data_IF_600636786029
#
_entry.id   IF_600636786029
#
_cell.length_a   1.000
_cell.length_b   1.000
_cell.length_c   1.000
_cell.angle_alpha   90.00
_cell.angle_beta   90.00
_cell.angle_gamma   90.00
#
_symmetry.space_group_name_H-M   'P 1'
#
loop_
_entity.id
_entity.type
_entity.pdbx_description
1 polymer ?
#
# COMPACT_ATOMS: atom_id res chain seq x y z
N UNK A 1 -0.51 -12.47 -13.85
CA UNK A 1 -0.97 -11.72 -12.81
C UNK A 1 -0.58 -10.22 -11.70
N UNK A 2 -1.24 -9.69 -11.69
CA UNK A 2 -0.80 -8.27 -11.07
C UNK A 2 -1.86 -8.18 -9.57
N UNK A 3 -0.79 -7.65 -8.79
CA UNK A 3 -1.28 -7.47 -7.14
C UNK A 3 -1.34 -6.28 -6.56
N UNK A 4 -1.50 -5.77 -6.10
CA UNK A 4 -2.25 -4.25 -5.57
C UNK A 4 -2.46 -4.87 -3.73
N UNK A 5 -1.68 -4.41 -3.00
CA UNK A 5 -2.43 -4.64 -1.44
C UNK A 5 -3.24 -3.46 -0.92
N UNK A 6 -3.73 -3.15 -0.39
CA UNK A 6 -4.61 -2.12 0.32
C UNK A 6 -4.17 -2.04 1.97
N UNK A 7 -3.45 -0.73 2.23
CA UNK A 7 -3.62 -0.50 3.93
C UNK A 7 -4.69 0.30 4.06
N UNK A 8 -4.68 0.32 5.59
CA UNK A 8 -5.64 1.11 6.40
C UNK A 8 -4.49 1.43 7.73
N UNK A 9 -4.41 3.20 7.68
CA UNK A 9 -4.04 3.53 8.68
C UNK A 9 -5.16 4.14 10.12
N UNK A 10 -4.81 3.63 10.82
CA UNK A 10 -5.57 4.11 12.43
C UNK A 10 -5.24 6.02 12.72
N UNK A 11 -6.65 6.10 12.96
CA UNK A 11 -6.70 7.20 13.95
C UNK A 11 -6.09 7.51 14.97
N UNK A 12 -6.36 6.55 15.64
CA UNK A 12 -5.50 6.47 17.35
C UNK A 12 -4.16 6.48 17.28
N UNK A 13 -3.55 5.19 16.44
CA UNK A 13 -2.30 4.79 16.73
C UNK A 13 -1.86 5.41 15.38
N UNK A 14 -1.94 6.07 14.54
CA UNK A 14 -1.10 6.17 13.36
C UNK A 14 -0.39 5.20 12.57
N UNK A 15 -0.57 3.89 13.45
CA UNK A 15 -0.33 2.31 12.82
C UNK A 15 -1.19 2.11 11.70
N UNK A 16 0.09 1.94 10.64
CA UNK A 16 -0.75 1.28 8.99
C UNK A 16 -0.68 -0.23 9.28
N UNK A 17 -1.49 -1.02 8.77
CA UNK A 17 -1.88 -2.41 8.57
C UNK A 17 -2.62 -2.62 7.20
N UNK A 18 -1.89 -3.64 6.35
CA UNK A 18 -2.69 -4.12 5.22
C UNK A 18 -3.71 -4.87 5.88
N UNK A 19 -4.99 -4.08 5.35
CA UNK A 19 -6.19 -5.11 5.22
C UNK A 19 -6.67 -5.56 4.50
N UNK A 20 -6.44 -5.93 3.15
CA UNK A 20 -6.78 -6.35 2.12
C UNK A 20 -5.71 -6.68 0.58
N UNK A 21 -6.11 -7.75 -0.61
CA UNK A 21 -5.52 -7.55 -1.24
C UNK A 21 -6.21 -7.79 -2.40
N UNK A 22 -5.84 -7.16 -3.61
CA UNK A 22 -6.20 -7.30 -5.44
C UNK A 22 -5.77 -7.96 -5.89
N UNK A 23 -6.04 -8.74 -6.37
CA UNK A 23 -5.35 -9.75 -8.26
C UNK A 23 -5.88 -9.21 -8.93
N UNK A 24 -5.33 -9.15 -10.08
CA UNK A 24 -6.02 -9.13 -11.53
C UNK A 24 -5.18 -10.58 -12.23
N UNK A 25 -6.31 -11.13 -13.07
CA UNK A 25 -5.78 -12.47 -13.39
C UNK A 25 -5.42 -12.41 -14.98
N UNK A 26 -5.99 -10.86 -15.62
CA UNK A 26 -6.08 -10.66 -17.14
C UNK A 26 -7.65 -11.21 -17.38
N UNK A 27 -8.96 -11.21 -16.70
CA UNK A 27 -10.21 -11.13 -16.68
C UNK A 27 -10.80 -10.81 -15.62
N UNK A 28 -10.52 -11.08 -14.21
CA UNK A 28 -10.98 -10.59 -12.95
C UNK A 28 -10.64 -10.14 -11.99
N UNK A 29 -11.13 -9.37 -10.93
CA UNK A 29 -10.90 -9.25 -10.26
C UNK A 29 -11.01 -9.78 -8.86
N UNK A 30 -9.85 -10.23 -8.05
CA UNK A 30 -10.13 -11.41 -7.02
C UNK A 30 -9.92 -10.46 -5.82
N UNK A 31 -10.78 -10.21 -4.55
CA UNK A 31 -10.80 -9.04 -3.40
C UNK A 31 -10.53 -10.31 -2.65
N UNK A 32 -9.32 -10.31 -1.96
CA UNK A 32 -9.41 -11.06 0.05
C UNK A 32 -9.09 -9.81 0.87
N UNK A 33 -9.92 -10.40 2.10
CA UNK A 33 -8.99 -9.89 3.22
C UNK A 33 -7.63 -10.10 3.59
N UNK A 34 -7.05 -9.80 4.59
CA UNK A 34 -5.40 -10.08 4.78
C UNK A 34 -5.41 -10.05 6.38
N UNK A 35 -4.69 -10.88 7.11
CA UNK A 35 -5.00 -10.93 8.31
C UNK A 35 -4.91 -9.62 9.28
N UNK A 36 -3.83 -8.49 8.57
CA UNK A 36 -4.05 -7.19 9.04
C UNK A 36 -5.69 -6.91 9.08
N UNK A 37 -7.08 -6.89 8.97
CA UNK A 37 -8.26 -6.71 9.32
C UNK A 37 -8.56 -7.21 10.56
N UNK A 38 -7.75 -7.90 11.19
CA UNK A 38 -8.09 -8.54 12.69
C UNK A 38 -7.41 -7.85 13.84
N UNK A 39 -6.35 -6.86 13.62
CA UNK A 39 -5.56 -5.79 13.69
C UNK A 39 -6.17 -4.27 14.00
N UNK A 40 -6.41 -4.35 12.51
CA UNK A 40 -7.29 -2.89 12.80
C UNK A 40 -8.49 -2.80 13.23
N UNK A 41 -9.42 -3.91 13.11
CA UNK A 41 -11.03 -4.15 13.19
C UNK A 41 -11.66 -3.38 12.34
N UNK A 42 -10.92 -2.52 10.89
CA UNK A 42 -11.73 -1.53 9.79
C UNK A 42 -11.63 -2.92 8.80
N UNK A 43 -13.15 -2.70 8.38
CA UNK A 43 -13.84 -3.47 7.33
C UNK A 43 -13.92 -2.11 6.77
N UNK A 44 -14.59 -2.85 5.30
CA UNK A 44 -14.72 -1.57 3.83
C UNK A 44 -16.41 -1.62 3.70
N UNK A 45 -16.81 -0.17 3.63
CA UNK A 45 -17.94 -0.02 3.78
C UNK A 45 -18.74 -0.86 3.25
N UNK A 46 -18.62 -1.58 2.12
CA UNK A 46 -19.62 -2.38 1.45
C UNK A 46 -19.73 -4.27 1.58
N UNK A 47 -18.84 -4.57 2.69
CA UNK A 47 -18.30 -5.57 3.54
C UNK A 47 -19.20 -6.07 4.47
N UNK A 48 -19.63 -7.56 4.48
CA UNK A 48 -20.53 -8.06 5.42
C UNK A 48 -19.16 -9.02 6.25
N UNK A 49 -18.85 -8.81 7.73
CA UNK A 49 -17.98 -9.25 8.70
C UNK A 49 -18.21 -10.93 8.23
N UNK A 50 -19.21 -11.40 7.89
CA UNK A 50 -19.43 -13.22 7.17
C UNK A 50 -18.96 -13.36 6.11
N UNK A 51 -18.16 -12.76 5.15
CA UNK A 51 -17.32 -12.92 4.20
C UNK A 51 -15.86 -12.37 3.83
N UNK A 52 -14.81 -12.28 5.09
CA UNK A 52 -13.36 -11.71 5.23
C UNK A 52 -13.15 -12.19 4.84
N UNK A 53 -13.35 -13.94 5.27
CA UNK A 53 -12.65 -15.51 4.95
C UNK A 53 -12.54 -15.55 3.45
N UNK A 54 -12.90 -15.37 2.87
CA UNK A 54 -13.46 -15.41 1.15
C UNK A 54 -12.88 -14.41 0.06
N UNK A 55 -12.38 -14.94 -1.16
CA UNK A 55 -12.45 -14.42 -2.09
C UNK A 55 -13.60 -13.68 -2.37
N UNK A 56 -13.15 -12.55 -3.17
CA UNK A 56 -14.78 -12.01 -3.80
C UNK A 56 -13.98 -11.74 -5.70
N UNK A 57 -14.98 -12.02 -6.72
CA UNK A 57 -14.79 -11.83 -8.22
C UNK A 57 -15.84 -10.82 -8.12
N UNK A 58 -14.69 -9.87 -8.74
CA UNK A 58 -15.28 -8.98 -10.00
C UNK A 58 -15.14 -8.88 -11.32
N UNK A 59 -16.07 -8.57 -12.54
CA UNK A 59 -15.56 -8.59 -13.68
C UNK A 59 -15.49 -7.47 -13.74
N UNK A 60 -15.40 -6.01 -12.77
CA UNK A 60 -15.24 -4.50 -13.13
C UNK A 60 -14.09 -4.44 -11.63
N UNK A 61 -13.55 -3.32 -12.13
CA UNK A 61 -12.79 -2.80 -10.64
C UNK A 61 -13.97 -2.43 -9.18
N UNK A 62 -13.68 -3.32 -8.46
CA UNK A 62 -14.28 -2.71 -7.11
C UNK A 62 -14.70 -1.61 -6.99
N UNK A 63 -16.00 -1.29 -5.93
CA UNK A 63 -15.94 0.26 -6.25
C UNK A 63 -15.12 1.24 -5.36
N UNK A 64 -14.79 0.25 -4.35
CA UNK A 64 -13.66 1.01 -2.94
C UNK A 64 -12.54 1.58 -3.97
N UNK A 65 -11.90 0.42 -4.80
CA UNK A 65 -10.90 0.63 -5.51
C UNK A 65 -11.05 1.11 -6.58
N UNK A 66 -12.10 1.45 -7.26
CA UNK A 66 -12.61 2.39 -8.43
C UNK A 66 -12.66 4.07 -7.94
N UNK A 67 -13.12 4.24 -6.68
CA UNK A 67 -13.08 5.91 -6.94
C UNK A 67 -11.63 6.16 -6.17
N UNK A 68 -10.44 5.68 -6.15
CA UNK A 68 -9.34 6.06 -5.88
C UNK A 68 -8.71 6.64 -7.25
N UNK A 69 -8.94 6.27 -8.32
CA UNK A 69 -8.97 6.54 -9.63
C UNK A 69 -9.25 7.80 -9.88
N UNK A 70 -8.24 8.32 -10.82
CA UNK A 70 -8.58 9.72 -11.59
C UNK A 70 -9.84 9.16 -12.33
N UNK A 71 -10.62 10.26 -12.79
CA UNK A 71 -11.65 9.88 -13.71
C UNK A 71 -11.16 10.40 -14.84
N UNK A 72 -11.60 9.21 -16.39
CA UNK A 72 -10.76 9.14 -17.37
C UNK A 72 -11.25 10.63 -17.93
N UNK A 73 -12.51 10.90 -17.31
CA UNK A 73 -12.81 12.17 -18.38
C UNK A 73 -12.43 13.43 -18.21
N UNK A 74 -11.42 13.30 -16.85
CA UNK A 74 -11.08 14.90 -16.27
C UNK A 74 -10.09 15.01 -17.49
N UNK A 75 -9.98 16.31 -18.11
CA UNK A 75 -8.85 16.92 -19.09
C UNK A 75 -7.51 16.73 -18.64
N UNK A 76 -7.09 16.35 -17.09
CA UNK A 76 -5.55 16.37 -16.63
C UNK A 76 -5.54 14.53 -16.42
N UNK A 77 -6.62 14.30 -16.54
CA UNK A 77 -5.95 12.83 -16.75
C UNK A 77 -4.75 12.07 -17.48
N UNK A 78 -4.63 12.42 -19.04
CA UNK A 78 -3.23 12.02 -19.49
C UNK A 78 -1.98 12.61 -18.62
N UNK A 79 -2.22 13.77 -18.70
CA UNK A 79 -1.04 14.48 -17.36
C UNK A 79 -1.17 13.70 -16.44
N UNK A 80 -2.03 12.84 -15.81
CA UNK A 80 -1.88 12.00 -14.51
C UNK A 80 -0.67 10.77 -14.61
N UNK A 81 -1.69 10.34 -16.11
CA UNK A 81 -0.87 9.15 -16.39
C UNK A 81 0.88 8.98 -17.04
N UNK A 82 1.28 10.33 -17.19
CA UNK A 82 2.68 10.58 -17.64
C UNK A 82 2.97 11.06 -16.26
N UNK A 83 2.75 11.30 -14.87
CA UNK A 83 3.53 11.81 -14.08
C UNK A 83 3.55 9.83 -13.64
N UNK A 84 2.82 8.53 -13.65
CA UNK A 84 2.99 7.42 -13.47
C UNK A 84 4.26 6.86 -14.24
N UNK A 85 4.75 7.46 -15.28
CA UNK A 85 5.67 6.61 -15.91
C UNK A 85 4.50 5.99 -17.61
N UNK A 86 3.00 5.99 -17.02
CA UNK A 86 2.41 5.00 -17.84
C UNK A 86 1.96 5.58 -19.17
N UNK A 87 1.95 4.78 -20.38
CA UNK A 87 1.10 5.14 -21.30
C UNK A 87 -0.08 5.03 -21.83
N UNK A 88 -0.55 4.09 -21.20
CA UNK A 88 -1.93 3.48 -21.26
C UNK A 88 -2.75 3.30 -19.89
N UNK A 89 -3.99 3.86 -20.00
CA UNK A 89 -4.62 3.64 -18.47
C UNK A 89 -4.78 2.22 -18.14
N UNK A 90 -4.04 1.95 -17.07
CA UNK A 90 -3.89 0.28 -16.47
C UNK A 90 -4.64 0.58 -14.79
N UNK A 91 -5.30 0.04 -14.62
CA UNK A 91 -6.00 0.22 -13.25
C UNK A 91 -5.24 -0.15 -12.08
N UNK A 92 -4.41 -1.50 -12.09
CA UNK A 92 -3.43 -1.69 -11.30
C UNK A 92 -2.40 -1.03 -11.23
N UNK A 93 -1.27 -0.87 -12.49
CA UNK A 93 -0.35 0.25 -12.02
C UNK A 93 -1.04 1.64 -11.50
N UNK A 94 -2.00 2.11 -11.80
CA UNK A 94 -2.45 3.49 -11.56
C UNK A 94 -3.17 3.06 -9.83
N UNK A 95 -3.07 2.62 -9.11
CA UNK A 95 -3.39 2.20 -7.79
C UNK A 95 -1.96 2.04 -7.31
N UNK A 96 -1.06 0.97 -7.95
CA UNK A 96 -0.14 0.64 -7.25
C UNK A 96 0.75 2.14 -7.26
N UNK A 97 1.50 2.38 -8.13
CA UNK A 97 1.83 3.96 -8.16
C UNK A 97 1.51 4.83 -7.54
N UNK A 98 0.80 5.55 -7.84
CA UNK A 98 -0.04 6.69 -6.95
C UNK A 98 -0.44 6.22 -5.41
N UNK A 99 -0.37 5.11 -4.92
CA UNK A 99 -0.82 4.61 -4.15
C UNK A 99 -2.44 4.89 -3.50
N UNK A 100 -2.85 5.44 -4.82
CA UNK A 100 -4.98 5.69 -4.89
C UNK A 100 -4.97 6.73 -3.48
N UNK A 101 -4.45 7.45 -2.92
CA UNK A 101 -4.40 8.08 -1.98
C UNK A 101 -5.45 9.63 -2.49
N UNK A 102 -6.37 9.07 -0.53
CA UNK A 102 -7.48 10.61 -0.92
C UNK A 102 -7.34 10.85 0.27
N UNK A 103 -7.83 12.39 0.25
CA UNK A 103 -7.35 13.53 1.61
C UNK A 103 -8.81 13.00 2.16
N UNK A 104 -10.03 12.26 2.00
CA UNK A 104 -11.13 11.99 2.81
C UNK A 104 -11.16 10.40 3.34
N UNK A 105 -9.77 9.80 3.48
CA UNK A 105 -9.43 8.92 3.67
C UNK A 105 -8.56 8.29 4.27
N UNK A 106 -8.50 7.45 4.97
CA UNK A 106 -6.81 6.58 5.59
C UNK A 106 -6.35 5.01 4.84
N UNK A 107 -6.82 5.22 3.46
CA UNK A 107 -6.60 4.20 3.10
C UNK A 107 -4.97 4.31 2.06
N UNK A 108 -4.63 3.10 1.76
CA UNK A 108 -3.20 3.55 0.38
C UNK A 108 -2.91 2.09 0.09
N UNK A 109 -2.78 2.82 -1.66
CA UNK A 109 -2.64 1.13 -1.72
C UNK A 109 -1.20 0.79 -2.54
N UNK A 110 -0.71 -0.47 -2.79
CA UNK A 110 0.74 -0.69 -3.02
C UNK A 110 0.94 -1.65 -3.75
N UNK A 111 1.78 -1.67 -5.03
CA UNK A 111 2.28 -3.11 -5.82
C UNK A 111 2.75 -4.04 -4.78
N UNK A 112 2.66 -5.38 -5.20
CA UNK A 112 3.52 -6.45 -5.12
C UNK A 112 4.55 -6.42 -6.15
N UNK A 113 6.00 -6.38 -5.11
CA UNK A 113 7.10 -6.14 -6.30
C UNK A 113 7.29 -7.21 -7.26
N UNK A 114 7.77 -6.82 -8.39
CA UNK A 114 7.87 -7.78 -9.92
C UNK A 114 9.08 -8.50 -9.97
N UNK A 115 9.21 -9.63 -10.31
CA UNK A 115 10.51 -9.97 -10.70
C UNK A 115 10.56 -9.89 -12.26
N UNK A 116 11.39 -8.85 -12.65
CA UNK A 116 12.16 -8.70 -14.21
C UNK A 116 12.55 -9.96 -15.12
N UNK A 117 12.13 -10.30 -16.39
CA UNK A 117 12.90 -11.32 -16.86
C UNK A 117 14.78 -11.61 -16.62
N UNK A 118 14.75 -10.08 -16.34
CA UNK A 118 17.02 -10.74 -16.09
C UNK A 118 16.68 -11.06 -14.75
N UNK A 119 15.68 -11.16 -13.70
CA UNK A 119 15.42 -12.05 -12.52
C UNK A 119 16.32 -10.71 -11.36
N UNK A 120 15.60 -9.56 -11.66
CA UNK A 120 15.52 -8.09 -10.73
C UNK A 120 14.72 -8.12 -9.89
N UNK A 121 14.85 -7.83 -8.84
CA UNK A 121 13.52 -7.37 -7.91
C UNK A 121 12.80 -5.73 -8.05
N UNK A 122 12.00 -5.55 -8.77
CA UNK A 122 11.64 -4.11 -9.12
C UNK A 122 10.08 -3.44 -8.13
N UNK A 123 10.23 -2.11 -7.91
CA UNK A 123 9.04 -1.80 -7.10
C UNK A 123 9.23 -0.31 -7.48
N UNK A 124 8.32 0.45 -7.76
CA UNK A 124 8.12 2.06 -8.56
C UNK A 124 7.10 2.15 -7.09
N UNK A 125 7.66 4.01 -6.75
CA UNK A 125 6.65 4.53 -5.75
C UNK A 125 7.02 5.63 -5.73
N UNK A 126 6.18 6.61 -5.92
CA UNK A 126 6.71 8.11 -5.24
C UNK A 126 6.93 8.00 -3.88
N UNK A 127 7.99 9.45 -3.56
CA UNK A 127 8.17 9.65 -1.82
C UNK A 127 7.27 9.51 -1.19
N UNK A 128 7.26 9.61 -0.24
CA UNK A 128 6.22 10.27 0.87
C UNK A 128 7.00 11.10 1.37
N UNK A 129 5.99 12.48 1.85
CA UNK A 129 6.22 13.27 2.93
C UNK A 129 7.45 14.42 2.09
N UNK A 130 7.11 14.53 1.42
CA UNK A 130 8.27 15.75 0.81
C UNK A 130 7.93 17.43 0.60
N UNK A 131 6.98 17.40 1.08
CA UNK A 131 5.59 18.77 1.84
C UNK A 131 5.96 18.96 3.18
N UNK A 132 6.42 17.84 3.93
CA UNK A 132 5.89 17.45 5.54
C UNK A 132 7.52 17.74 5.74
N UNK A 133 8.91 17.22 4.97
CA UNK A 133 10.09 17.75 5.30
C UNK A 133 10.89 19.23 5.05
N UNK A 134 9.78 19.95 4.40
CA UNK A 134 9.91 21.25 4.59
C UNK A 134 10.93 21.78 3.58
N UNK A 135 11.36 23.05 3.36
CA UNK A 135 11.80 24.31 2.15
C UNK A 135 12.88 23.41 1.98
N UNK A 136 13.64 23.09 2.63
CA UNK A 136 15.22 22.55 2.50
C UNK A 136 15.01 21.44 1.41
N UNK A 137 14.17 20.32 1.58
CA UNK A 137 13.87 19.27 1.26
C UNK A 137 13.09 19.24 -0.05
N UNK A 138 12.48 20.12 0.03
CA UNK A 138 11.60 20.83 -1.26
C UNK A 138 13.01 21.15 -2.42
N UNK A 139 13.69 21.79 -2.19
CA UNK A 139 14.93 22.53 -2.61
C UNK A 139 16.01 22.01 -3.50
N UNK A 140 15.90 20.54 -2.24
CA UNK A 140 16.58 19.34 -2.85
C UNK A 140 16.18 18.82 -3.82
N UNK A 141 14.63 18.37 -3.65
CA UNK A 141 14.17 17.23 -4.42
C UNK A 141 13.75 17.85 -6.07
N UNK A 142 13.71 19.59 -6.14
CA UNK A 142 14.10 20.16 -7.51
C UNK A 142 15.14 20.02 -8.34
N UNK A 143 16.47 19.94 -7.61
CA UNK A 143 18.08 19.81 -8.23
C UNK A 143 18.11 18.06 -8.92
N UNK A 144 17.24 17.29 -8.30
CA UNK A 144 17.03 15.62 -9.08
C UNK A 144 17.14 15.84 -10.45
N UNK A 145 17.52 15.09 -10.75
CA UNK A 145 17.42 14.51 -12.98
C UNK A 145 16.74 12.98 -12.90
N UNK A 146 16.39 12.25 -13.65
CA UNK A 146 16.18 11.34 -13.86
C UNK A 146 17.59 10.59 -14.10
N UNK A 147 17.71 9.07 -13.66
CA UNK A 147 18.75 8.59 -12.85
C UNK A 147 19.49 8.77 -11.96
N UNK A 148 18.99 9.31 -10.84
CA UNK A 148 20.45 10.28 -10.12
C UNK A 148 19.54 9.09 -9.15
N UNK A 149 20.82 8.32 -8.07
CA UNK A 149 21.06 7.30 -6.82
C UNK A 149 20.20 8.50 -5.65
N UNK A 150 19.34 7.66 -5.44
CA UNK A 150 18.97 7.90 -4.07
C UNK A 150 19.14 7.48 -2.95
N UNK A 151 20.05 7.68 -2.25
CA UNK A 151 20.49 7.24 -0.52
C UNK A 151 19.11 6.88 0.69
N UNK A 152 19.34 5.45 0.77
CA UNK A 152 18.49 4.94 1.65
C UNK A 152 19.24 4.98 3.24
N UNK A 153 18.59 6.07 4.02
CA UNK A 153 18.97 5.72 5.72
C UNK A 153 18.10 5.42 6.30
N UNK A 154 18.30 4.77 7.13
CA UNK A 154 16.91 4.08 8.20
C UNK A 154 17.25 5.44 9.46
N UNK A 155 15.60 5.39 9.50
CA UNK A 155 14.95 6.62 10.76
C UNK A 155 15.13 5.72 11.68
N UNK A 156 16.34 5.63 12.46
CA UNK A 156 16.13 4.92 13.93
C UNK A 156 15.10 5.44 14.64
N UNK A 157 15.02 6.90 14.71
CA UNK A 157 13.80 7.63 15.81
C UNK A 157 12.33 7.59 15.31
N UNK A 158 12.18 6.70 13.58
CA UNK A 158 10.49 6.05 13.68
C UNK A 158 10.38 4.89 14.29
N UNK A 159 9.15 5.68 14.68
CA UNK A 159 8.31 4.22 15.29
C UNK A 159 7.78 3.02 14.15
N UNK A 160 8.21 3.56 13.19
CA UNK A 160 7.25 2.83 12.17
C UNK A 160 8.13 1.98 11.05
N UNK A 161 10.16 2.02 11.85
CA UNK A 161 10.87 1.71 10.69
C UNK A 161 11.04 1.88 9.50
N UNK A 162 11.14 3.56 9.21
CA UNK A 162 11.27 4.43 7.95
C UNK A 162 12.19 4.51 7.21
N UNK A 163 12.68 4.41 6.16
CA UNK A 163 13.71 4.92 5.27
C UNK A 163 13.81 6.24 4.75
N UNK A 164 14.71 7.12 4.57
CA UNK A 164 14.61 8.50 4.28
C UNK A 164 15.16 8.54 3.14
N UNK A 165 15.46 8.90 1.97
CA UNK A 165 16.06 8.90 0.96
C UNK A 165 16.61 10.41 0.69
N UNK A 166 17.99 10.22 0.52
CA UNK A 166 18.75 11.38 0.03
C UNK A 166 19.93 11.21 -1.14
N UNK A 167 20.25 12.79 -1.69
CA UNK A 167 20.48 12.50 -2.65
C UNK A 167 22.54 12.31 -2.83
N UNK A 168 22.82 12.30 -1.40
CA UNK A 168 24.19 11.98 -0.97
C UNK A 168 24.49 10.62 -0.12
N UNK A 169 25.31 9.93 0.35
CA UNK A 169 25.57 8.71 0.60
C UNK A 169 25.84 8.99 2.15
N UNK A 170 26.32 10.38 2.52
CA UNK A 170 26.90 10.95 3.75
C UNK A 170 25.55 11.54 4.38
N UNK A 171 24.27 11.35 3.70
CA UNK A 171 22.77 12.10 4.57
C UNK A 171 23.32 13.64 4.68
N UNK A 172 24.51 14.46 4.06
CA UNK A 172 24.67 16.03 4.15
C UNK A 172 23.57 16.87 4.01
N UNK A 173 22.92 16.29 3.09
CA UNK A 173 21.48 16.63 2.04
C UNK A 173 20.66 16.74 2.70
N UNK A 174 19.06 17.63 3.01
CA UNK A 174 17.79 17.29 2.79
C UNK A 174 17.50 16.16 2.85
N UNK A 175 16.87 15.58 2.94
CA UNK A 175 16.18 14.21 2.63
C UNK A 175 15.47 15.03 1.39
N UNK A 176 15.02 13.64 0.49
CA UNK A 176 13.91 14.33 -0.33
C UNK A 176 12.52 13.47 -0.14
N UNK A 177 12.48 13.03 0.92
CA UNK A 177 11.35 12.22 1.31
C UNK A 177 11.26 10.70 2.16
N UNK A 178 10.62 10.10 2.21
CA UNK A 178 10.11 8.59 2.80
C UNK A 178 10.29 7.66 2.01
N UNK A 179 10.65 6.28 1.78
CA UNK A 179 10.22 5.16 1.57
C UNK A 179 9.04 5.08 1.50
N UNK A 180 8.00 4.50 0.80
CA UNK A 180 6.56 3.75 1.54
C UNK A 180 6.77 2.93 2.64
N UNK A 181 6.05 3.43 3.78
CA UNK A 181 6.13 1.97 4.85
C UNK A 181 6.62 0.93 5.06
N UNK A 182 5.26 0.43 4.34
CA UNK A 182 4.48 -0.77 3.69
C UNK A 182 6.42 -2.10 2.98
N UNK A 183 7.16 -0.78 2.17
CA UNK A 183 8.06 -1.51 1.56
C UNK A 183 9.15 -1.95 2.87
N UNK A 184 9.22 -1.15 4.16
CA UNK A 184 10.16 -1.29 5.14
C UNK A 184 10.45 -2.62 5.39
N UNK A 185 10.34 -3.11 5.75
CA UNK A 185 10.23 -4.64 5.86
C UNK A 185 11.18 -5.20 5.22
N UNK A 186 10.72 -5.06 3.98
CA UNK A 186 11.35 -5.59 2.54
C UNK A 186 12.55 -5.36 2.39
N UNK A 187 12.85 -4.02 2.41
CA UNK A 187 14.21 -3.22 2.26
C UNK A 187 15.17 -4.07 3.06
N UNK A 188 14.61 -3.90 4.52
CA UNK A 188 15.73 -4.68 5.60
C UNK A 188 16.27 -5.88 4.70
N UNK A 189 15.28 -6.91 4.73
CA UNK A 189 15.97 -7.92 4.28
C UNK A 189 16.42 -8.32 2.65
N UNK A 190 16.16 -7.13 1.79
CA UNK A 190 17.24 -7.09 1.05
C UNK A 190 18.73 -6.23 1.28
N UNK A 191 18.29 -5.20 1.84
CA UNK A 191 19.67 -4.81 2.19
C UNK A 191 20.90 -5.88 2.99
N UNK A 192 19.90 -6.79 3.72
CA UNK A 192 20.70 -7.51 4.05
C UNK A 192 21.31 -8.86 2.86
N UNK A 193 20.74 -9.31 2.18
CA UNK A 193 20.84 -9.83 1.23
C UNK A 193 21.82 -9.80 -0.18
N UNK A 194 21.57 -8.38 -0.70
CA UNK A 194 22.04 -7.49 -1.72
C UNK A 194 23.19 -6.65 -1.54
N UNK A 195 22.46 -6.30 -0.19
CA UNK A 195 23.79 -5.31 0.19
C UNK A 195 23.84 -3.79 -0.96
N UNK A 196 24.87 -3.53 -1.18
CA UNK A 196 25.41 -2.27 -2.14
C UNK A 196 24.65 -2.61 -3.50
N UNK A 197 24.21 -3.67 -4.02
CA UNK A 197 23.24 -3.91 -5.28
C UNK A 197 21.93 -3.52 -5.28
N UNK A 198 21.43 -2.93 -3.90
CA UNK A 198 19.79 -2.52 -3.77
C UNK A 198 20.53 -0.86 -4.21
N UNK A 199 19.56 -0.74 -5.24
CA UNK A 199 19.66 0.78 -5.65
C UNK A 199 18.56 1.42 -5.89
N UNK A 200 18.01 2.53 -5.57
CA UNK A 200 17.00 3.61 -5.71
C UNK A 200 17.42 4.76 -6.66
N UNK A 201 16.57 4.45 -7.84
CA UNK A 201 16.84 5.79 -8.82
C UNK A 201 15.62 6.86 -8.92
N UNK A 202 15.86 7.60 -9.56
CA UNK A 202 14.67 8.78 -9.79
C UNK A 202 14.24 8.11 -10.79
N UNK A 203 13.53 7.64 -11.47
CA UNK A 203 12.74 7.27 -12.52
C UNK A 203 12.36 8.61 -13.38
N UNK A 204 11.53 9.24 -12.50
CA UNK A 204 10.85 10.62 -12.80
C UNK A 204 10.66 11.83 -12.28
N UNK A 205 10.75 12.91 -12.39
CA UNK A 205 10.62 14.41 -11.62
C UNK A 205 9.54 15.63 -12.43
N UNK A 206 8.69 15.12 -11.78
CA UNK A 206 7.29 15.77 -12.33
C UNK A 206 7.22 16.93 -10.92
N UNK A 207 7.85 18.15 -11.59
CA UNK A 207 7.67 19.43 -11.11
C UNK A 207 6.29 19.78 -10.95
N UNK A 208 5.65 19.63 -11.88
CA UNK A 208 4.08 20.45 -12.49
C UNK A 208 3.04 19.42 -12.43
N UNK A 209 3.16 18.22 -11.45
CA UNK A 209 2.41 17.42 -10.13
C UNK A 209 2.33 17.76 -8.79
N UNK A 210 0.68 17.61 -8.28
CA UNK A 210 0.86 18.31 -6.93
C UNK A 210 2.29 17.61 -6.21
N UNK A 211 2.65 18.13 -5.08
CA UNK A 211 3.71 17.55 -4.30
C UNK A 211 4.42 15.83 -4.01
N UNK A 212 2.87 15.72 -3.93
CA UNK A 212 2.98 13.38 -3.29
C UNK A 212 3.44 13.21 -4.56
N UNK A 213 3.53 13.77 -5.81
CA UNK A 213 3.87 12.74 -7.48
C UNK A 213 4.95 13.73 -7.64
N UNK A 214 5.95 14.06 -7.04
CA UNK A 214 6.98 14.82 -7.65
C UNK A 214 8.02 13.68 -8.18
N UNK A 215 8.54 12.80 -7.33
CA UNK A 215 9.85 11.96 -7.40
C UNK A 215 9.22 11.12 -7.28
N UNK A 216 9.18 10.30 -8.42
CA UNK A 216 8.63 9.04 -8.71
C UNK A 216 10.23 7.80 -9.14
N UNK A 217 10.46 7.14 -7.89
CA UNK A 217 11.75 6.31 -7.72
C UNK A 217 11.40 5.30 -7.97
N UNK A 218 12.53 4.35 -8.51
CA UNK A 218 12.61 2.86 -8.97
C UNK A 218 13.93 2.28 -8.04
N UNK A 219 12.88 1.03 -7.50
CA UNK A 219 14.03 0.25 -6.36
C UNK A 219 14.41 -0.71 -7.57
N UNK A 220 15.33 -1.35 -7.60
CA UNK A 220 15.84 -2.31 -8.24
C UNK A 220 16.96 -3.78 -6.81
N UNK A 221 17.27 -4.04 -7.35
CA UNK A 221 18.43 -5.13 -6.63
C UNK A 221 18.13 -6.38 -7.21
N UNK A 222 19.47 -7.52 -7.63
CA UNK A 222 19.05 -8.76 -7.86
C UNK A 222 17.98 -9.65 -6.99
N UNK A 223 17.29 -10.82 -7.67
CA UNK A 223 16.07 -10.97 -6.92
C UNK A 223 16.76 -12.40 -5.89
N UNK A 224 16.83 -12.09 -4.66
CA UNK A 224 17.64 -12.86 -3.66
C UNK A 224 16.76 -14.59 -4.12
N UNK A 225 17.54 -15.28 -3.60
CA UNK A 225 17.28 -16.73 -3.80
C UNK A 225 16.22 -17.03 -2.69
N UNK A 226 14.76 -17.58 -2.55
CA UNK A 226 14.07 -17.96 -1.96
C UNK A 226 13.54 -17.17 -1.44
N UNK A 227 13.64 -15.37 -2.06
CA UNK A 227 12.96 -14.08 -1.14
C UNK A 227 11.11 -14.18 -1.69
N UNK A 228 10.48 -14.38 -0.42
CA UNK A 228 9.57 -13.67 -1.46
C UNK A 228 8.57 -12.43 -0.76
N UNK A 229 8.34 -11.49 -1.28
CA UNK A 229 8.00 -10.19 -0.69
C UNK A 229 7.08 -10.34 0.26
N UNK A 230 7.24 -9.19 0.82
CA UNK A 230 6.25 -9.15 2.55
C UNK A 230 5.99 -10.39 3.51
N UNK A 231 6.79 -11.22 3.12
CA UNK A 231 6.99 -12.66 4.18
C UNK A 231 7.77 -11.93 5.18
N UNK A 232 7.07 -12.66 6.61
CA UNK A 232 7.24 -12.40 7.65
C UNK A 232 6.31 -11.40 8.38
N UNK A 233 5.61 -10.89 7.20
CA UNK A 233 4.22 -9.74 8.03
C UNK A 233 3.06 -10.69 7.92
N UNK A 234 2.36 -10.46 8.74
CA UNK A 234 0.96 -11.50 8.81
C UNK A 234 -0.29 -10.42 8.40
N UNK A 235 -0.14 -9.45 8.43
CA UNK A 235 -0.37 -8.36 7.85
C UNK A 235 -0.81 -8.22 5.56
N UNK A 236 0.28 -9.18 5.45
CA UNK A 236 -0.23 -9.38 3.84
C UNK A 236 -0.60 -10.85 3.67
N UNK A 237 -0.82 -11.52 4.59
CA UNK A 237 -1.20 -13.09 4.40
C UNK A 237 -2.79 -12.77 4.04
N UNK A 238 -3.24 -13.26 2.88
CA UNK A 238 -4.59 -13.40 3.06
C UNK A 238 -5.54 -14.31 3.79
N UNK A 239 -6.59 -13.90 4.44
CA UNK A 239 -7.76 -14.36 4.65
C UNK A 239 -7.92 -16.05 4.35
N UNK A 240 -8.22 -15.74 2.85
CA UNK A 240 -8.51 -17.01 2.13
C UNK A 240 -8.19 -18.78 2.36
N UNK A 241 -8.92 -18.88 3.29
CA UNK A 241 -9.02 -20.11 4.03
C UNK A 241 -8.56 -21.21 2.24
N UNK A 242 -7.60 -21.76 2.42
CA UNK A 242 -7.77 -22.94 1.17
C UNK A 242 -8.84 -24.06 0.81
N UNK A 243 -9.91 -23.91 1.95
CA UNK A 243 -11.06 -24.45 1.79
C UNK A 243 -12.33 -23.38 1.55
N UNK A 244 -12.42 -24.08 0.30
CA UNK A 244 -13.90 -23.54 0.23
C UNK A 244 -14.93 -23.73 1.17
N UNK A 245 -15.89 -22.34 1.49
CA UNK A 245 -17.19 -22.16 2.11
C UNK A 245 -18.20 -21.89 1.38
N UNK A 246 -19.55 -22.55 0.57
CA UNK A 246 -20.33 -22.20 -0.35
C UNK A 246 -21.18 -20.79 1.24
N UNK A 247 -21.58 -20.02 -0.04
CA UNK A 247 -22.99 -18.80 0.93
C UNK A 247 -24.17 -19.31 0.55
N UNK A 248 -24.66 -19.83 1.27
CA UNK A 248 -25.69 -20.54 1.02
C UNK A 248 -27.10 -19.54 1.33
N UNK A 249 -27.00 -18.66 2.43
CA UNK A 249 -27.50 -17.91 3.33
C UNK A 249 -28.34 -16.41 2.76
N UNK A 250 -29.56 -16.46 2.23
CA UNK A 250 -30.20 -15.44 1.89
C UNK A 250 -30.49 -14.27 2.96
N UNK A 251 -30.03 -14.51 4.06
CA UNK A 251 -29.79 -13.49 5.19
C UNK A 251 -28.15 -12.29 4.79
N UNK A 252 -27.79 -12.39 4.00
CA UNK A 252 -26.76 -11.71 3.86
C UNK A 252 -26.64 -10.06 3.56
N UNK A 253 -27.92 -9.60 3.53
CA UNK A 253 -28.56 -8.32 3.39
C UNK A 253 -29.08 -7.03 4.29
N UNK A 254 -28.51 -7.68 5.68
CA UNK A 254 -29.23 -6.71 6.71
C UNK A 254 -27.54 -6.84 7.65
N UNK A 255 -26.70 -5.91 7.10
CA UNK A 255 -25.64 -4.90 7.75
C UNK A 255 -25.34 -4.08 7.62
N UNK A 256 -26.86 -2.85 7.51
CA UNK A 256 -26.53 -1.33 6.86
C UNK A 256 -26.25 -0.65 8.04
N UNK A 257 -25.11 0.10 8.81
CA UNK A 257 -25.25 0.84 9.39
C UNK A 257 -25.68 0.68 10.86
N UNK A 258 -25.53 0.23 11.89
CA UNK A 258 -25.96 0.49 13.35
C UNK A 258 -24.78 0.91 14.22
N UNK A 259 -24.52 2.37 14.50
CA UNK A 259 -23.44 2.46 15.59
C UNK A 259 -23.96 2.05 17.23
N UNK A 260 -25.32 1.58 17.32
CA UNK A 260 -26.41 1.30 18.65
C UNK A 260 -25.56 -0.15 19.23
N UNK A 261 -25.12 -0.90 18.02
CA UNK A 261 -24.56 -2.11 18.30
C UNK A 261 -23.42 -2.66 18.93
N UNK A 262 -22.37 -0.81 19.41
CA UNK A 262 -21.27 -1.22 19.97
C UNK A 262 -21.57 -0.93 21.68
N UNK A 263 -22.90 -0.64 21.85
CA UNK A 263 -23.44 -0.91 23.58
C UNK A 263 -23.26 -2.33 24.10
N UNK A 264 -24.75 -2.99 23.32
CA UNK A 264 -25.46 -4.42 23.74
C UNK A 264 -23.87 -5.11 23.52
N UNK A 265 -22.86 -5.33 22.81
CA UNK A 265 -21.91 -5.82 23.17
C UNK A 265 -21.03 -5.96 23.92
N UNK A 266 -20.63 -4.33 24.36
CA UNK A 266 -19.98 -4.54 25.86
C UNK A 266 -20.68 -5.24 26.92
N UNK A 267 -22.09 -5.13 27.07
CA UNK A 267 -23.03 -5.44 28.00
C UNK A 267 -23.36 -6.90 28.36
N UNK A 268 -23.22 -7.34 27.19
CA UNK A 268 -22.85 -8.56 26.97
C UNK A 268 -21.38 -9.58 27.48
N UNK A 269 -20.35 -8.73 27.75
CA UNK A 269 -19.48 -9.40 28.13
C UNK A 269 -19.48 -9.31 30.29
N UNK A 270 -20.64 -8.97 30.28
CA UNK A 270 -20.62 -8.61 31.98
C UNK A 270 -21.25 -10.09 32.52
N UNK A 271 -21.99 -10.31 31.98
CA UNK A 271 -23.25 -11.76 31.98
C UNK A 271 -22.55 -13.18 31.94
N UNK A 272 -21.20 -13.32 31.77
CA UNK A 272 -20.43 -14.47 31.10
C UNK A 272 -19.26 -15.10 32.37
N UNK A 273 -19.42 -13.55 33.66
CA UNK A 273 -18.03 -13.76 34.07
C UNK A 273 -19.11 -14.22 36.03
N UNK A 274 -19.98 -14.02 36.30
CA UNK A 274 -20.40 -14.85 37.46
C UNK A 274 -21.33 -16.11 37.71
N UNK A 275 -20.87 -17.29 37.26
CA UNK A 275 -21.20 -18.31 37.56
C UNK A 275 -19.78 -19.11 37.34
N UNK A 276 -18.83 -18.95 38.32
CA UNK A 276 -18.44 -20.67 38.55
C UNK A 276 -17.23 -20.43 40.30
N UNK A 277 -18.44 -21.06 40.88
CA UNK A 277 -17.63 -20.90 41.97
C UNK A 277 -18.91 -20.29 43.51
#
# INVERSE_FOLDING_TARGET
MKTIFLSWRSYETRERMVVARLDWDGSAYHFSYTRGVWRSGYLLPFECKAKVDRVQYWPELPPDMSIRRMRKSRPDYPRFLKWMGLDAPDAMAELGISGGIKVTDSLETMPLPERTPTGEYVTEFFTRGLWEAGPASIEAARRLVEGDRLWLIKDPLSRWCSYKLFADAEGESPYVGYLPRMFAKDIERLLDRCGSALEVRVRQLNQDAPTAMWVLCRLTCPWPDGFVPFDGDDDFVSLVSTTPVECTDERCFECSFNRDLERECMEGRRVAAADVG
#
